data_IF_251420650465
#
_entry.id   IF_251420650465
#
_cell.length_a   1.000
_cell.length_b   1.000
_cell.length_c   1.000
_cell.angle_alpha   90.00
_cell.angle_beta   90.00
_cell.angle_gamma   90.00
#
_symmetry.space_group_name_H-M   'P 1'
#
loop_
_entity.id
_entity.type
_entity.pdbx_description
1 polymer ?
#
# COMPACT_ATOMS: atom_id res chain seq x y z
N UNK A 1 -24.25 -3.20 -7.97
CA UNK A 1 -23.85 -2.23 -6.86
C UNK A 1 -22.42 -1.86 -6.47
N UNK A 2 -21.55 -1.53 -6.89
CA UNK A 2 -20.46 -1.59 -6.72
C UNK A 2 -19.60 -0.64 -4.87
N UNK A 3 -19.52 -0.81 -4.05
CA UNK A 3 -18.83 -0.57 -2.85
C UNK A 3 -17.39 0.17 -3.52
N UNK A 4 -17.48 1.09 -4.30
CA UNK A 4 -15.87 1.93 -4.25
C UNK A 4 -15.20 2.24 -3.11
N UNK A 5 -14.25 0.95 -2.09
CA UNK A 5 -13.46 1.22 -1.42
C UNK A 5 -12.18 1.53 -1.38
N UNK A 6 -12.54 2.93 -1.89
CA UNK A 6 -11.26 3.92 -1.34
C UNK A 6 -11.90 4.29 -0.40
N UNK A 7 -10.97 4.03 0.70
CA UNK A 7 -10.61 4.49 2.35
C UNK A 7 -10.02 6.16 1.22
N UNK A 8 -10.36 7.34 1.98
CA UNK A 8 -9.92 8.49 1.62
C UNK A 8 -8.87 8.49 2.71
N UNK A 9 -7.80 8.91 2.30
CA UNK A 9 -6.88 9.24 3.67
C UNK A 9 -7.33 11.00 3.45
N UNK A 10 -7.57 11.36 4.62
CA UNK A 10 -8.44 12.61 5.00
C UNK A 10 -7.64 13.85 4.92
N UNK A 11 -7.59 14.54 3.97
CA UNK A 11 -6.31 15.63 3.08
C UNK A 11 -5.28 14.81 2.17
N UNK A 12 -4.75 15.64 1.27
CA UNK A 12 -3.78 15.15 1.30
C UNK A 12 -2.23 15.61 2.08
N UNK A 13 -2.60 14.51 2.94
CA UNK A 13 -1.74 14.06 4.15
C UNK A 13 -0.68 13.48 3.76
N UNK A 14 0.61 13.38 4.18
CA UNK A 14 1.86 13.03 4.70
C UNK A 14 1.34 11.22 4.79
N UNK A 15 0.99 10.51 4.19
CA UNK A 15 0.76 9.18 4.09
C UNK A 15 2.37 8.04 4.32
N UNK A 16 2.33 7.82 6.02
CA UNK A 16 3.44 7.38 6.55
C UNK A 16 3.14 5.77 6.27
N UNK A 17 3.99 4.97 5.40
CA UNK A 17 3.98 4.01 5.21
C UNK A 17 5.13 2.58 6.20
N UNK A 18 4.65 1.97 6.67
CA UNK A 18 5.07 1.02 7.98
C UNK A 18 5.32 -0.23 6.76
N UNK A 19 6.70 -0.52 7.22
CA UNK A 19 6.60 -2.38 5.62
C UNK A 19 7.25 -3.02 7.18
N UNK A 20 7.00 -4.22 7.58
CA UNK A 20 7.04 -5.11 8.10
C UNK A 20 7.45 -6.47 7.95
N UNK A 21 8.61 -7.07 8.56
CA UNK A 21 8.88 -8.53 8.08
C UNK A 21 10.21 -8.31 7.19
N UNK A 22 9.86 -9.16 6.19
CA UNK A 22 10.96 -9.40 5.19
C UNK A 22 10.69 -7.97 4.14
N UNK A 23 9.89 -6.99 3.95
CA UNK A 23 9.66 -5.70 3.53
C UNK A 23 10.39 -4.37 4.56
N UNK A 24 10.95 -5.13 5.42
CA UNK A 24 11.27 -4.01 5.99
C UNK A 24 12.92 -3.55 5.46
N UNK A 25 13.78 -4.70 4.43
CA UNK A 25 14.59 -4.63 3.57
C UNK A 25 14.58 -3.24 2.78
N UNK A 26 13.35 -3.30 2.61
CA UNK A 26 13.14 -1.70 1.47
C UNK A 26 12.61 -0.24 2.27
N UNK A 27 13.20 -0.46 3.77
CA UNK A 27 12.60 1.07 4.42
C UNK A 27 11.40 0.58 5.49
N UNK A 28 11.97 0.86 6.86
CA UNK A 28 10.74 0.50 7.67
C UNK A 28 9.52 1.41 8.22
N UNK A 29 9.96 2.78 7.45
CA UNK A 29 9.12 4.02 7.45
C UNK A 29 8.92 4.41 6.68
N UNK A 30 8.42 5.02 5.49
CA UNK A 30 8.29 5.49 4.37
C UNK A 30 7.40 6.81 4.43
N UNK A 31 7.70 8.26 4.03
CA UNK A 31 6.78 9.33 4.43
C UNK A 31 6.31 9.48 2.83
N UNK A 32 5.13 9.13 2.00
CA UNK A 32 4.60 9.66 0.96
C UNK A 32 3.62 10.62 1.17
N UNK A 33 3.41 11.32 -0.41
CA UNK A 33 2.57 12.57 -0.73
C UNK A 33 1.52 11.48 -1.16
N UNK A 34 0.62 11.38 -0.91
CA UNK A 34 -0.30 10.14 -1.34
C UNK A 34 -1.50 10.49 -1.13
N UNK A 35 -2.81 10.23 -1.72
CA UNK A 35 -4.40 10.21 -1.74
C UNK A 35 -4.47 9.05 -1.46
N UNK A 36 -4.23 8.34 -1.54
CA UNK A 36 -4.89 6.57 -1.41
C UNK A 36 -3.53 5.44 -0.59
N UNK A 37 -4.28 4.47 -0.47
CA UNK A 37 -3.29 3.17 0.03
C UNK A 37 -2.48 3.05 -1.00
N UNK A 38 -3.32 2.63 -1.99
CA UNK A 38 -3.36 1.50 -3.50
C UNK A 38 -2.22 2.78 -4.73
N UNK A 39 -2.35 4.10 -4.19
CA UNK A 39 -1.55 4.92 -4.96
C UNK A 39 -0.10 5.04 -4.04
N UNK A 40 -0.01 4.34 -2.81
CA UNK A 40 1.15 4.20 -1.99
C UNK A 40 1.91 3.33 -2.45
N UNK A 41 1.44 2.46 -2.16
CA UNK A 41 1.89 0.99 -3.06
C UNK A 41 2.18 1.09 -4.40
N UNK A 42 1.56 1.62 -5.31
CA UNK A 42 2.06 1.79 -6.75
C UNK A 42 3.55 2.45 -6.70
N UNK A 43 3.54 3.96 -6.14
CA UNK A 43 4.33 4.96 -5.78
C UNK A 43 5.73 3.45 -5.46
N UNK A 44 5.67 2.89 -4.39
CA UNK A 44 6.91 2.50 -3.78
C UNK A 44 6.78 1.10 -4.69
N UNK A 45 6.53 0.38 -5.27
CA UNK A 45 6.34 -0.39 -6.46
C UNK A 45 7.15 0.31 -7.87
N UNK A 46 7.01 1.61 -8.19
CA UNK A 46 7.51 2.19 -9.27
C UNK A 46 8.78 2.51 -8.97
N UNK A 47 9.06 2.66 -8.14
CA UNK A 47 10.48 3.85 -7.61
C UNK A 47 11.35 2.38 -6.99
N UNK A 48 10.94 1.51 -6.36
CA UNK A 48 11.55 0.59 -5.84
C UNK A 48 11.18 -1.28 -6.50
N UNK A 49 12.21 -1.73 -7.62
CA UNK A 49 11.33 -2.50 -8.66
C UNK A 49 11.47 -4.22 -8.09
N UNK A 50 12.63 -3.97 -6.80
CA UNK A 50 12.71 -5.16 -6.05
C UNK A 50 11.59 -5.11 -5.29
N UNK A 51 11.19 -4.28 -4.23
CA UNK A 51 10.07 -4.32 -4.25
C UNK A 51 8.70 -4.90 -4.60
N UNK A 52 8.38 -4.35 -5.40
CA UNK A 52 7.85 -5.00 -6.51
C UNK A 52 7.70 -6.85 -6.96
N UNK A 53 8.95 -7.45 -7.03
CA UNK A 53 9.27 -8.21 -7.00
C UNK A 53 8.57 -9.12 -5.91
N UNK A 54 8.97 -8.81 -4.67
CA UNK A 54 9.03 -9.65 -2.96
C UNK A 54 7.82 -9.48 -3.28
N UNK A 55 6.94 -8.62 -3.60
CA UNK A 55 5.83 -8.31 -3.01
C UNK A 55 4.48 -9.15 -4.08
N UNK A 56 5.46 -9.34 -4.85
CA UNK A 56 4.28 -10.50 -5.90
C UNK A 56 4.95 -11.90 -6.11
N UNK A 57 5.65 -12.13 -5.28
CA UNK A 57 6.82 -13.63 -4.49
C UNK A 57 5.75 -13.76 -3.94
N UNK A 58 4.81 -13.11 -2.64
CA UNK A 58 4.41 -13.31 -1.62
C UNK A 58 3.10 -12.59 -0.83
N UNK A 59 2.80 -13.67 0.16
CA UNK A 59 1.13 -13.06 0.47
C UNK A 59 1.52 -12.09 1.41
N UNK A 60 1.15 -10.69 1.51
CA UNK A 60 1.11 -9.94 1.88
C UNK A 60 0.21 -9.26 2.41
N UNK A 61 -0.74 -8.70 4.05
CA UNK A 61 -1.31 -7.72 4.53
C UNK A 61 -1.39 -6.32 4.28
N UNK A 62 -2.28 -5.92 2.92
CA UNK A 62 -2.10 -4.28 3.33
C UNK A 62 -3.25 -3.65 4.52
N UNK A 63 -2.99 -2.64 5.26
CA UNK A 63 -3.69 -2.06 6.10
C UNK A 63 -3.60 -0.90 5.81
N UNK A 64 -4.66 0.23 5.75
CA UNK A 64 -4.76 1.26 5.73
C UNK A 64 -5.51 1.80 6.88
N UNK A 65 -5.41 2.95 7.51
CA UNK A 65 -5.96 3.44 8.50
C UNK A 65 -6.18 2.12 9.67
N UNK A 66 -5.54 1.02 10.06
CA UNK A 66 -5.54 0.02 10.67
C UNK A 66 -6.77 -0.97 10.35
N UNK A 67 -7.20 -0.59 9.30
CA UNK A 67 -8.19 -1.58 8.28
C UNK A 67 -7.26 -2.35 7.57
N UNK A 68 -7.64 -3.83 7.30
CA UNK A 68 -7.52 -4.68 6.24
C UNK A 68 -8.00 -4.10 4.84
N UNK A 69 -6.92 -4.09 3.80
CA UNK A 69 -7.37 -3.90 2.43
C UNK A 69 -7.79 -5.28 1.86
N UNK A 70 -8.78 -6.13 1.78
CA UNK A 70 -9.05 -7.08 0.95
C UNK A 70 -8.78 -7.16 -0.82
N UNK A 71 -7.91 -8.15 -1.25
CA UNK A 71 -7.54 -7.55 -2.69
C UNK A 71 -8.84 -8.36 -3.58
N UNK A 72 -9.78 -8.57 -2.80
CA UNK A 72 -10.96 -8.95 -3.70
C UNK A 72 -11.90 -7.98 -4.58
N UNK A 73 -11.67 -6.74 -4.77
CA UNK A 73 -11.84 -5.77 -5.88
C UNK A 73 -10.79 -5.48 -6.56
N UNK A 74 -9.62 -6.49 -6.83
CA UNK A 74 -8.79 -6.58 -8.17
C UNK A 74 -9.27 -7.30 -9.13
N UNK A 75 -10.31 -7.76 -9.40
CA UNK A 75 -10.62 -9.39 -10.24
C UNK A 75 -12.23 -9.07 -10.30
N UNK A 76 -12.32 -7.99 -11.11
CA UNK A 76 -13.47 -7.41 -11.86
C UNK A 76 -13.31 -6.38 -13.00
#
# INVERSE_FOLDING_TARGET
>A
MAATHTLPLASPGMARICLYGDLQRFGRRIDLRVKTGAEAIRALATQLPAFRQKLSDGWYQVRIAGRDVSTSGLMA
#
